data_IF_435269243977
#
_entry.id   IF_435269243977
#
_cell.length_a   1.000
_cell.length_b   1.000
_cell.length_c   1.000
_cell.angle_alpha   90.00
_cell.angle_beta   90.00
_cell.angle_gamma   90.00
#
_symmetry.space_group_name_H-M   'P 1'
#
loop_
_entity.id
_entity.type
_entity.pdbx_description
1 polymer ?
#
# COMPACT_ATOMS: atom_id res chain seq x y z
N UNK A 1 -13.85 -71.42 -20.59
CA UNK A 1 -14.71 -70.22 -20.26
C UNK A 1 -14.19 -69.86 -18.84
N UNK A 2 -13.85 -71.06 -18.16
CA UNK A 2 -12.92 -70.90 -16.32
C UNK A 2 -11.57 -70.00 -16.70
N UNK A 3 -10.61 -70.56 -17.61
CA UNK A 3 -9.58 -69.69 -18.00
C UNK A 3 -9.65 -68.01 -18.01
N UNK A 4 -10.50 -67.91 -19.03
CA UNK A 4 -10.59 -66.59 -19.64
C UNK A 4 -10.96 -65.73 -18.32
N UNK A 5 -11.83 -66.12 -17.37
CA UNK A 5 -11.74 -65.35 -16.17
C UNK A 5 -10.81 -65.32 -15.28
N UNK A 6 -9.78 -66.40 -15.47
CA UNK A 6 -9.07 -66.30 -14.05
C UNK A 6 -7.88 -65.64 -14.64
N UNK A 7 -7.08 -65.43 -16.28
CA UNK A 7 -6.72 -64.64 -16.82
C UNK A 7 -6.76 -63.23 -16.84
N UNK A 8 -8.43 -62.30 -16.80
CA UNK A 8 -9.16 -61.09 -17.20
C UNK A 8 -9.20 -60.73 -15.35
N UNK A 9 -8.95 -61.80 -14.38
CA UNK A 9 -9.03 -61.52 -12.83
C UNK A 9 -7.57 -60.96 -12.63
N UNK A 10 -6.26 -61.89 -13.11
CA UNK A 10 -5.19 -61.68 -12.79
C UNK A 10 -4.71 -60.16 -13.58
N UNK A 11 -5.34 -60.37 -14.68
CA UNK A 11 -4.59 -58.63 -15.52
C UNK A 11 -5.04 -57.49 -14.63
N UNK A 12 -6.51 -57.62 -14.37
CA UNK A 12 -6.72 -56.66 -13.52
C UNK A 12 -6.00 -56.95 -11.94
N UNK A 13 -5.52 -57.58 -11.37
CA UNK A 13 -5.02 -56.86 -9.89
C UNK A 13 -3.76 -56.28 -10.57
N UNK A 14 -2.97 -57.04 -11.37
CA UNK A 14 -1.37 -56.85 -11.93
C UNK A 14 -1.85 -55.64 -12.31
N UNK A 15 -2.67 -55.04 -13.27
CA UNK A 15 -2.82 -53.22 -12.89
C UNK A 15 -3.20 -52.44 -11.85
N UNK A 16 -3.78 -52.85 -10.82
CA UNK A 16 -3.68 -52.69 -9.46
C UNK A 16 -2.72 -52.67 -9.01
N UNK A 17 -1.80 -53.56 -8.88
CA UNK A 17 -0.24 -53.27 -8.27
C UNK A 17 0.43 -51.67 -9.14
N UNK A 18 0.74 -52.36 -10.62
CA UNK A 18 1.19 -51.47 -11.28
C UNK A 18 0.81 -49.88 -10.66
N UNK A 19 -0.54 -49.56 -10.84
CA UNK A 19 -0.50 -48.48 -10.13
C UNK A 19 -0.42 -48.12 -8.85
N UNK A 20 -0.78 -48.79 -8.11
CA UNK A 20 0.20 -48.82 -6.27
C UNK A 20 1.43 -48.51 -6.08
N UNK A 21 2.36 -49.36 -7.07
CA UNK A 21 3.53 -48.89 -7.17
C UNK A 21 3.79 -47.59 -7.69
N UNK A 22 3.35 -47.31 -8.75
CA UNK A 22 3.64 -46.20 -9.12
C UNK A 22 3.18 -44.86 -8.80
N UNK A 23 2.10 -45.20 -7.55
CA UNK A 23 1.83 -43.96 -6.53
C UNK A 23 2.27 -43.87 -5.47
N UNK A 24 3.05 -44.60 -4.99
CA UNK A 24 4.02 -44.70 -4.14
C UNK A 24 5.28 -44.18 -4.47
N UNK A 25 6.01 -44.25 -5.75
CA UNK A 25 7.15 -43.80 -6.05
C UNK A 25 6.85 -42.52 -6.86
N UNK A 26 5.64 -42.16 -7.09
CA UNK A 26 5.16 -40.81 -7.14
C UNK A 26 5.63 -39.91 -5.83
N UNK A 27 4.73 -40.44 -4.73
CA UNK A 27 4.91 -39.64 -3.91
C UNK A 27 6.03 -40.05 -2.93
N UNK A 28 7.02 -41.31 -3.20
CA UNK A 28 8.65 -40.71 -2.58
C UNK A 28 9.36 -39.62 -3.29
N UNK A 29 9.02 -39.59 -4.59
CA UNK A 29 9.66 -38.43 -5.24
C UNK A 29 9.64 -37.14 -4.89
N UNK A 30 8.30 -36.97 -4.75
CA UNK A 30 7.70 -35.68 -4.65
C UNK A 30 7.90 -35.17 -3.18
N UNK A 31 8.27 -36.19 -2.29
CA UNK A 31 8.89 -35.71 -0.93
C UNK A 31 10.55 -35.62 -1.40
N UNK A 32 11.12 -36.48 -2.00
CA UNK A 32 12.40 -36.34 -1.76
C UNK A 32 13.05 -34.61 -2.56
N UNK A 33 12.30 -34.66 -3.66
CA UNK A 33 12.62 -33.32 -4.41
C UNK A 33 11.72 -32.04 -4.28
N UNK A 34 10.84 -32.39 -3.00
CA UNK A 34 10.18 -31.04 -2.61
C UNK A 34 10.17 -30.62 -1.45
N UNK A 35 11.00 -29.83 -1.24
CA UNK A 35 11.23 -29.40 -0.30
C UNK A 35 10.36 -28.71 0.66
N UNK A 36 9.54 -29.80 1.59
CA UNK A 36 8.84 -29.07 2.51
C UNK A 36 8.70 -27.58 3.42
N UNK A 37 8.36 -26.90 2.42
CA UNK A 37 8.26 -25.08 3.42
C UNK A 37 7.67 -25.70 4.72
N UNK A 38 7.87 -25.83 5.51
CA UNK A 38 6.87 -25.75 6.66
C UNK A 38 6.50 -24.50 6.93
N UNK A 39 5.49 -24.13 6.50
CA UNK A 39 4.67 -23.15 6.47
C UNK A 39 4.05 -23.32 7.80
N UNK A 40 4.78 -22.71 8.98
CA UNK A 40 4.46 -22.84 10.27
C UNK A 40 2.94 -22.16 10.46
N UNK A 41 1.97 -22.60 10.34
CA UNK A 41 0.68 -22.48 10.70
C UNK A 41 0.41 -21.27 11.57
N UNK A 42 1.43 -21.66 12.63
CA UNK A 42 1.41 -21.45 14.32
C UNK A 42 2.22 -20.18 14.56
N UNK A 43 2.69 -19.61 13.54
CA UNK A 43 3.50 -18.12 13.48
C UNK A 43 2.20 -17.50 13.13
N UNK A 44 1.20 -16.84 14.08
CA UNK A 44 0.65 -15.78 13.93
C UNK A 44 1.36 -14.39 13.13
N UNK A 45 2.45 -14.58 12.54
CA UNK A 45 3.03 -13.61 12.40
C UNK A 45 3.40 -13.69 10.47
N UNK A 46 1.59 -13.54 10.13
CA UNK A 46 2.27 -12.92 8.34
C UNK A 46 3.31 -11.92 7.95
N UNK A 47 3.30 -12.00 7.20
CA UNK A 47 4.23 -11.28 6.01
C UNK A 47 4.30 -9.36 5.79
N UNK A 48 3.62 -9.29 7.04
CA UNK A 48 3.18 -7.56 7.31
C UNK A 48 4.65 -7.43 8.40
N UNK A 49 5.29 -8.64 8.42
CA UNK A 49 6.39 -7.62 9.20
C UNK A 49 7.61 -7.33 7.90
N UNK A 50 7.65 -7.25 6.92
CA UNK A 50 8.87 -7.08 5.95
C UNK A 50 8.39 -5.63 5.53
N UNK A 51 7.23 -4.96 6.03
CA UNK A 51 7.18 -3.39 5.74
C UNK A 51 8.11 -2.71 6.48
N UNK A 52 8.94 -1.96 5.95
CA UNK A 52 9.99 -0.94 7.24
C UNK A 52 9.01 -0.27 8.21
N UNK A 53 9.01 -0.32 9.43
CA UNK A 53 7.98 0.00 10.44
C UNK A 53 8.27 1.53 10.43
N UNK A 54 7.13 1.35 10.03
CA UNK A 54 6.38 2.98 9.85
C UNK A 54 7.21 3.80 10.53
N UNK A 55 8.49 4.89 10.36
CA UNK A 55 9.47 5.41 11.29
C UNK A 55 8.78 6.17 12.97
N UNK A 56 7.39 6.71 12.37
CA UNK A 56 6.19 7.18 13.57
C UNK A 56 5.98 6.25 14.14
N UNK A 57 5.74 4.91 13.96
CA UNK A 57 4.87 3.74 14.65
C UNK A 57 5.65 3.49 16.06
N UNK A 58 4.81 4.07 17.15
CA UNK A 58 5.41 3.87 18.77
C UNK A 58 5.19 2.57 19.20
N UNK A 59 5.08 2.54 20.32
CA UNK A 59 5.08 0.92 20.92
C UNK A 59 3.40 1.26 21.66
N UNK A 60 3.11 2.47 22.07
CA UNK A 60 1.59 2.80 22.00
C UNK A 60 0.93 2.60 21.27
N UNK A 61 1.51 2.95 19.71
CA UNK A 61 0.18 2.78 18.49
C UNK A 61 0.06 0.61 18.82
N UNK A 62 0.76 0.12 18.90
CA UNK A 62 0.73 -1.29 19.16
C UNK A 62 -0.32 -1.68 20.06
N UNK A 63 0.22 -1.37 21.22
CA UNK A 63 -1.07 -1.46 22.18
C UNK A 63 -2.12 -0.69 21.63
N UNK A 64 -2.62 0.14 21.50
CA UNK A 64 -3.93 0.74 20.68
C UNK A 64 -4.42 -0.58 19.65
N UNK A 65 -3.29 -0.08 18.69
CA UNK A 65 -3.55 -1.87 17.34
C UNK A 65 -4.01 -2.57 17.96
N UNK A 66 -3.55 -3.62 19.03
CA UNK A 66 -3.91 -4.89 19.52
C UNK A 66 -5.51 -4.32 20.22
N UNK A 67 -6.00 -3.26 21.06
CA UNK A 67 -6.91 -3.60 21.65
C UNK A 67 -7.73 -2.82 20.71
N UNK A 68 -7.84 -2.48 19.54
CA UNK A 68 -8.51 -2.37 18.55
C UNK A 68 -9.04 -3.71 17.61
N UNK A 69 -8.29 -4.46 17.34
CA UNK A 69 -7.71 -5.85 17.02
C UNK A 69 -8.77 -6.66 17.89
N UNK A 70 -8.83 -6.75 18.73
CA UNK A 70 -9.19 -7.56 20.26
C UNK A 70 -11.26 -7.29 20.31
N UNK A 71 -11.09 -5.67 20.36
CA UNK A 71 -12.37 -5.21 20.46
C UNK A 71 -13.22 -5.86 19.14
N UNK A 72 -12.84 -5.28 17.73
CA UNK A 72 -12.99 -6.06 16.55
C UNK A 72 -13.48 -7.35 16.36
N UNK A 73 -12.63 -8.35 16.77
CA UNK A 73 -12.87 -9.88 17.29
C UNK A 73 -13.90 -10.11 17.91
N UNK A 74 -14.36 -9.44 19.20
CA UNK A 74 -15.09 -9.56 20.31
C UNK A 74 -16.80 -9.31 19.44
N UNK A 75 -16.90 -7.93 18.70
CA UNK A 75 -18.05 -7.81 18.26
C UNK A 75 -18.00 -8.61 17.01
N UNK A 76 -17.44 -9.06 16.30
CA UNK A 76 -17.47 -9.86 15.02
C UNK A 76 -18.30 -11.16 15.63
N UNK A 77 -18.04 -11.35 17.18
CA UNK A 77 -18.05 -12.78 17.54
C UNK A 77 -19.71 -12.57 18.04
N UNK A 78 -20.47 -11.33 18.40
CA UNK A 78 -21.33 -11.37 19.39
C UNK A 78 -22.45 -11.47 18.38
N UNK A 79 -23.95 -11.37 18.86
CA UNK A 79 -25.14 -11.53 18.22
C UNK A 79 -26.00 -10.59 19.11
N UNK A 80 -27.15 -9.73 18.64
CA UNK A 80 -28.66 -9.26 19.26
C UNK A 80 -27.79 -8.12 20.06
N UNK A 81 -28.54 -7.56 21.22
CA UNK A 81 -28.07 -6.28 22.11
C UNK A 81 -26.58 -5.83 22.38
N UNK A 82 -25.64 -7.33 22.84
CA UNK A 82 -24.69 -6.97 22.98
C UNK A 82 -23.53 -6.75 21.87
N UNK A 83 -24.09 -7.27 20.67
CA UNK A 83 -23.57 -6.36 19.58
C UNK A 83 -23.00 -4.88 19.03
N UNK A 84 -24.36 -4.16 19.99
CA UNK A 84 -24.57 -2.89 19.60
C UNK A 84 -23.55 -2.44 20.94
N UNK A 85 -23.77 -2.58 21.82
CA UNK A 85 -22.69 -2.26 22.58
C UNK A 85 -21.03 -2.21 22.21
N UNK A 86 -20.96 -3.73 22.14
CA UNK A 86 -19.14 -3.88 21.09
C UNK A 86 -18.85 -2.81 20.55
N UNK A 87 -20.19 -2.79 19.28
CA UNK A 87 -19.74 -1.83 18.19
C UNK A 87 -19.16 -0.51 18.65
N UNK A 88 -19.92 0.52 19.64
CA UNK A 88 -19.24 1.38 20.41
C UNK A 88 -18.34 1.41 21.32
N UNK A 89 -17.73 0.36 21.59
CA UNK A 89 -16.60 0.09 22.29
C UNK A 89 -15.74 -0.29 20.88
N UNK A 90 -15.93 -1.01 19.68
CA UNK A 90 -15.08 -0.72 19.10
C UNK A 90 -14.60 0.63 18.13
N UNK A 91 -16.12 0.93 18.37
CA UNK A 91 -15.41 2.59 17.39
C UNK A 91 -14.99 3.69 18.05
N UNK A 92 -15.14 3.41 19.63
CA UNK A 92 -14.43 4.37 20.68
C UNK A 92 -12.86 4.09 20.51
N UNK A 93 -12.37 2.82 20.47
CA UNK A 93 -11.20 2.16 20.93
C UNK A 93 -10.71 2.68 18.81
N UNK A 94 -10.98 2.39 18.06
CA UNK A 94 -10.67 3.03 16.73
C UNK A 94 -10.28 5.02 16.49
N UNK A 95 -11.34 5.36 16.94
CA UNK A 95 -10.87 6.77 16.92
C UNK A 95 -10.39 7.67 17.75
N UNK A 96 -9.34 6.83 19.38
CA UNK A 96 -8.31 6.78 19.84
C UNK A 96 -7.00 6.37 19.13
N UNK A 97 -7.43 5.01 18.33
CA UNK A 97 -5.95 4.68 17.87
C UNK A 97 -5.82 5.99 16.46
N UNK A 98 -7.08 6.16 15.70
CA UNK A 98 -6.63 7.10 14.67
C UNK A 98 -5.99 8.40 15.09
N UNK A 99 -6.45 9.00 16.41
CA UNK A 99 -5.97 9.91 16.61
C UNK A 99 -4.69 9.84 17.40
N UNK A 100 -4.06 8.83 17.78
CA UNK A 100 -2.85 8.69 18.42
C UNK A 100 -1.79 8.76 17.14
N UNK A 101 -2.28 7.57 15.97
CA UNK A 101 -1.84 7.71 14.61
C UNK A 101 -1.45 8.94 14.17
N UNK A 102 -2.10 10.00 14.28
CA UNK A 102 -2.16 11.25 13.42
C UNK A 102 -1.47 12.21 14.69
N UNK A 103 -1.03 12.39 15.85
CA UNK A 103 -0.27 12.30 16.68
C UNK A 103 0.81 12.14 16.92
N UNK A 104 1.09 10.64 16.53
CA UNK A 104 2.39 10.77 16.40
C UNK A 104 3.33 10.95 14.93
N UNK A 105 2.63 10.78 13.74
CA UNK A 105 2.91 11.48 12.39
C UNK A 105 3.34 12.49 12.49
N UNK A 106 2.63 13.97 13.41
CA UNK A 106 2.54 15.21 13.07
C UNK A 106 4.34 15.32 14.12
N UNK A 107 4.17 14.89 15.19
CA UNK A 107 5.16 14.65 16.59
C UNK A 107 6.75 14.62 15.22
N UNK A 108 6.51 13.45 14.51
CA UNK A 108 7.85 12.80 13.51
C UNK A 108 7.86 13.55 12.64
N UNK A 109 6.86 14.11 11.79
CA UNK A 109 7.19 15.17 10.67
C UNK A 109 7.59 16.70 11.31
N UNK A 110 7.35 17.19 12.17
CA UNK A 110 8.35 17.83 12.99
C UNK A 110 9.62 18.27 13.26
N UNK A 111 9.84 16.74 13.64
CA UNK A 111 11.13 16.24 14.09
C UNK A 111 12.00 16.33 13.21
N UNK A 112 11.18 15.85 11.67
CA UNK A 112 12.29 15.59 10.26
C UNK A 112 12.69 17.41 10.21
N UNK A 113 11.55 18.25 9.53
CA UNK A 113 11.50 19.25 10.14
C UNK A 113 12.72 19.95 10.50
N UNK A 114 12.52 19.78 11.82
CA UNK A 114 13.45 20.87 12.44
C UNK A 114 15.04 20.44 12.63
N UNK A 115 14.95 18.89 11.94
CA UNK A 115 16.57 18.73 11.69
C UNK A 115 16.97 19.28 10.42
N UNK A 116 16.02 19.12 9.24
CA UNK A 116 16.30 19.86 8.26
C UNK A 116 16.67 21.24 8.63
N UNK A 117 16.25 21.78 9.23
CA UNK A 117 16.49 23.28 9.65
C UNK A 117 17.50 23.53 10.03
N UNK A 118 17.94 22.64 11.15
CA UNK A 118 19.35 22.77 11.76
C UNK A 118 20.53 21.89 11.15
N UNK A 119 20.05 21.19 9.65
CA UNK A 119 21.23 21.12 8.63
C UNK A 119 21.58 22.45 7.91
N UNK A 120 20.65 23.22 7.41
CA UNK A 120 20.77 24.53 6.92
C UNK A 120 21.82 25.31 7.11
N UNK A 121 21.64 25.60 8.57
CA UNK A 121 22.81 26.38 9.13
C UNK A 121 24.02 25.93 9.36
N UNK A 122 24.32 24.45 9.80
CA UNK A 122 24.95 23.71 10.06
C UNK A 122 26.04 22.66 9.14
N UNK A 123 25.21 22.67 7.49
CA UNK A 123 25.86 21.57 6.87
C UNK A 123 24.82 21.86 5.76
N UNK A 124 25.18 22.97 4.73
CA UNK A 124 24.20 22.98 3.54
C UNK A 124 24.39 21.71 2.57
N UNK A 125 25.77 21.40 2.55
CA UNK A 125 25.53 20.08 1.25
C UNK A 125 24.63 19.24 2.11
N UNK A 126 24.50 18.68 3.27
CA UNK A 126 24.15 17.69 4.11
C UNK A 126 22.03 18.18 3.68
N UNK A 127 21.83 19.24 4.35
CA UNK A 127 20.85 20.07 3.90
C UNK A 127 19.91 19.84 2.35
N UNK A 128 20.72 19.67 1.34
CA UNK A 128 20.90 19.39 -0.22
C UNK A 128 20.05 18.24 -0.13
N UNK A 129 21.07 17.01 -0.01
CA UNK A 129 20.57 15.89 0.43
C UNK A 129 19.54 15.22 0.79
N UNK A 130 19.33 15.58 2.24
CA UNK A 130 17.97 15.34 2.75
C UNK A 130 16.90 16.06 1.91
N UNK A 131 16.42 17.14 1.42
CA UNK A 131 15.66 18.10 0.78
C UNK A 131 15.48 17.22 -0.39
N UNK A 132 16.39 16.41 -1.28
CA UNK A 132 16.76 15.84 -2.50
C UNK A 132 16.15 13.95 -2.15
N UNK A 133 15.91 13.67 -0.52
CA UNK A 133 14.89 12.42 -0.26
C UNK A 133 13.88 12.69 -0.11
N UNK A 134 13.38 13.90 0.56
CA UNK A 134 12.15 14.23 0.21
C UNK A 134 11.23 14.72 -0.65
N UNK A 135 11.97 15.13 -1.64
CA UNK A 135 11.18 15.76 -2.95
C UNK A 135 11.68 14.92 -3.90
N UNK A 136 10.19 14.55 -4.74
CA UNK A 136 10.72 14.30 -5.88
C UNK A 136 11.45 13.38 -6.45
N UNK A 137 11.85 12.83 -5.91
CA UNK A 137 12.89 11.55 -6.60
C UNK A 137 12.19 10.48 -6.91
N UNK A 138 10.84 9.64 -6.52
CA UNK A 138 10.74 8.82 -7.55
C UNK A 138 9.19 9.03 -8.58
N UNK A 139 8.81 10.32 -8.02
CA UNK A 139 7.95 10.79 -9.22
C UNK A 139 8.29 12.05 -10.39
N UNK A 140 9.61 12.06 -10.49
CA UNK A 140 10.36 12.30 -11.98
C UNK A 140 10.39 11.13 -12.86
N UNK A 141 9.01 11.19 -13.63
CA UNK A 141 8.84 10.79 -15.11
C UNK A 141 10.06 11.62 -15.63
N UNK A 142 11.39 11.80 -15.77
CA UNK A 142 12.47 12.14 -16.35
C UNK A 142 12.07 12.95 -17.85
N UNK A 143 10.52 12.83 -18.47
CA UNK A 143 10.07 13.03 -19.31
C UNK A 143 9.28 14.79 -18.81
N UNK A 144 10.29 15.62 -19.50
CA UNK A 144 9.33 17.12 -19.45
C UNK A 144 8.33 17.32 -20.26
N UNK A 145 6.99 17.73 -19.58
CA UNK A 145 5.59 18.03 -20.74
C UNK A 145 6.06 18.10 -22.12
N UNK A 146 5.86 17.52 -23.49
CA UNK A 146 6.14 18.04 -24.59
C UNK A 146 4.92 18.19 -24.94
N UNK A 147 4.02 18.74 -25.02
CA UNK A 147 2.76 19.37 -24.63
C UNK A 147 2.92 20.47 -23.98
N UNK A 148 2.21 21.65 -24.56
CA UNK A 148 1.91 22.81 -23.74
C UNK A 148 0.46 23.91 -24.68
N UNK A 149 0.33 24.81 -23.45
CA UNK A 149 -1.12 24.68 -23.83
C UNK A 149 -0.86 26.30 -24.32
N UNK A 150 -1.14 27.13 -25.29
CA UNK A 150 -1.05 28.26 -25.97
C UNK A 150 -2.07 28.67 -25.08
N UNK A 151 -1.50 30.86 -25.19
CA UNK A 151 -2.83 31.31 -24.57
C UNK A 151 -4.10 31.72 -25.07
N UNK A 152 -4.15 31.04 -26.72
CA UNK A 152 -5.34 30.80 -27.79
C UNK A 152 -6.25 29.46 -27.31
N UNK A 153 -5.50 28.98 -26.31
CA UNK A 153 -6.20 27.44 -25.88
C UNK A 153 -5.83 26.00 -26.95
N UNK A 154 -5.31 26.40 -28.05
CA UNK A 154 -4.19 25.63 -28.95
C UNK A 154 -3.40 24.79 -27.69
N UNK A 155 -2.92 23.44 -28.40
CA UNK A 155 -2.16 22.71 -27.75
C UNK A 155 -0.82 22.48 -28.88
N UNK A 156 0.44 22.98 -28.26
CA UNK A 156 1.82 22.90 -29.05
C UNK A 156 2.27 21.68 -28.66
N UNK A 157 3.10 21.00 -29.21
CA UNK A 157 4.16 19.61 -29.63
C UNK A 157 5.54 20.46 -30.04
N UNK A 158 5.43 21.54 -30.44
CA UNK A 158 6.62 22.03 -30.94
C UNK A 158 7.82 22.62 -29.83
N UNK A 159 9.12 22.30 -30.02
CA UNK A 159 9.78 22.53 -29.12
C UNK A 159 10.28 23.79 -28.31
N UNK A 160 10.43 24.11 -30.06
CA UNK A 160 10.37 25.79 -29.33
C UNK A 160 9.60 26.69 -28.71
N UNK A 161 8.35 26.11 -29.13
CA UNK A 161 7.63 26.63 -28.37
C UNK A 161 7.08 26.31 -26.60
N UNK A 162 7.57 25.12 -26.81
CA UNK A 162 7.61 24.51 -24.93
C UNK A 162 8.73 25.16 -24.80
N UNK A 163 9.93 25.06 -24.85
CA UNK A 163 11.03 26.26 -24.36
C UNK A 163 10.41 27.78 -24.34
N UNK A 164 9.86 28.60 -25.04
CA UNK A 164 9.28 29.91 -25.04
C UNK A 164 8.68 29.66 -23.97
N UNK A 165 7.52 28.99 -23.66
CA UNK A 165 6.24 28.74 -22.38
C UNK A 165 7.04 28.73 -21.22
N UNK A 166 8.33 27.94 -21.41
CA UNK A 166 9.06 27.70 -20.27
C UNK A 166 9.99 28.93 -19.46
N UNK A 167 10.18 29.39 -20.81
CA UNK A 167 11.15 30.36 -20.34
C UNK A 167 10.08 31.55 -19.79
N UNK A 168 9.23 32.27 -20.30
CA UNK A 168 8.30 33.40 -20.02
C UNK A 168 7.72 32.90 -18.18
N UNK A 169 7.23 31.86 -18.18
CA UNK A 169 6.52 31.25 -17.42
C UNK A 169 7.88 31.52 -16.27
N UNK A 170 8.96 30.98 -16.19
CA UNK A 170 9.92 31.17 -14.95
C UNK A 170 10.51 32.65 -15.14
N UNK A 171 10.58 33.30 -16.03
CA UNK A 171 10.93 34.88 -15.84
C UNK A 171 9.78 35.45 -15.14
N UNK A 172 8.74 34.91 -15.54
CA UNK A 172 7.47 35.81 -14.21
C UNK A 172 7.26 35.21 -13.30
N UNK A 173 8.10 34.62 -12.85
CA UNK A 173 8.03 33.54 -11.32
C UNK A 173 9.00 33.96 -10.98
N UNK A 174 9.99 34.39 -11.42
CA UNK A 174 11.43 34.70 -10.79
C UNK A 174 11.36 36.61 -10.65
N UNK A 175 10.44 37.10 -11.83
CA UNK A 175 10.82 38.74 -11.81
C UNK A 175 9.39 39.39 -11.28
N UNK A 176 8.34 38.60 -11.05
CA UNK A 176 7.43 39.18 -10.16
C UNK A 176 7.71 39.86 -9.09
N UNK A 177 7.90 41.22 -8.98
CA UNK A 177 8.03 42.21 -8.28
C UNK A 177 7.08 42.97 -7.27
N UNK A 178 6.06 41.79 -6.86
CA UNK A 178 4.52 42.41 -6.33
C UNK A 178 4.44 41.00 -6.20
N UNK A 179 3.29 40.95 -5.15
CA UNK A 179 2.65 39.88 -4.80
C UNK A 179 1.44 39.72 -5.92
N UNK A 180 1.51 38.86 -6.69
CA UNK A 180 0.48 37.97 -7.67
C UNK A 180 0.73 36.75 -7.45
N UNK A 181 0.07 36.21 -6.69
CA UNK A 181 0.08 34.57 -6.51
C UNK A 181 0.03 33.75 -8.05
N UNK A 182 1.00 33.41 -8.37
CA UNK A 182 1.25 32.80 -10.09
C UNK A 182 0.35 31.76 -9.72
N UNK A 183 -0.95 31.34 -10.61
CA UNK A 183 -1.50 29.81 -10.02
C UNK A 183 -1.32 28.97 -11.17
N UNK A 184 0.13 28.32 -10.77
CA UNK A 184 0.76 27.32 -11.53
C UNK A 184 -0.18 26.24 -11.98
N UNK A 185 -1.39 25.79 -11.19
CA UNK A 185 -2.08 25.17 -11.77
C UNK A 185 -2.75 25.09 -12.60
N UNK A 186 -2.80 26.13 -13.65
CA UNK A 186 -3.24 26.73 -14.83
C UNK A 186 -2.54 25.77 -15.77
N UNK A 187 -1.47 25.75 -15.41
CA UNK A 187 -0.31 25.46 -16.51
C UNK A 187 -0.18 23.77 -16.77
N UNK A 188 -0.56 22.92 -15.87
CA UNK A 188 -0.65 21.75 -15.38
C UNK A 188 -1.70 21.25 -15.95
N UNK A 189 -2.26 20.24 -16.65
CA UNK A 189 -3.75 19.61 -16.73
C UNK A 189 -3.47 18.74 -15.30
N UNK A 190 -4.74 18.81 -14.42
CA UNK A 190 -4.66 17.88 -12.86
C UNK A 190 -4.73 16.26 -13.85
N UNK A 191 -3.68 15.59 -13.38
CA UNK A 191 -3.30 14.37 -13.64
C UNK A 191 -4.56 13.89 -12.59
N UNK A 192 -4.67 12.59 -13.26
CA UNK A 192 -6.28 11.42 -12.53
C UNK A 192 -5.18 11.19 -11.78
N UNK A 193 -5.00 12.17 -10.85
CA UNK A 193 -4.33 11.28 -8.96
C UNK A 193 -5.24 10.70 -8.39
N UNK A 194 -5.59 9.19 -8.63
CA UNK A 194 -6.69 8.93 -7.56
C UNK A 194 -6.11 8.76 -6.18
N UNK A 195 -6.82 9.70 -5.28
CA UNK A 195 -6.44 9.66 -4.12
C UNK A 195 -6.26 8.57 -3.43
N UNK A 196 -5.39 7.72 -3.00
CA UNK A 196 -5.08 6.60 -2.55
C UNK A 196 -5.66 7.11 -1.33
N UNK A 197 -7.24 7.21 -1.20
CA UNK A 197 -7.92 7.23 -0.22
C UNK A 197 -8.22 6.02 0.67
N UNK A 198 -7.37 5.67 2.29
CA UNK A 198 -7.33 4.30 2.43
C UNK A 198 -9.03 4.28 3.25
N UNK A 199 -9.68 5.22 2.73
CA UNK A 199 -11.40 5.47 3.17
C UNK A 199 -12.10 4.22 2.37
N UNK A 200 -11.76 3.89 1.45
CA UNK A 200 -13.01 3.44 0.28
C UNK A 200 -13.34 1.64 0.40
N UNK A 201 -13.25 1.04 1.85
CA UNK A 201 -12.68 0.05 2.49
C UNK A 201 -14.27 -0.57 3.16
N UNK A 202 -14.49 0.67 3.63
CA UNK A 202 -15.50 0.25 4.76
C UNK A 202 -16.91 0.82 4.50
N UNK A 203 -17.13 1.97 3.41
CA UNK A 203 -18.35 2.60 3.06
C UNK A 203 -19.29 1.88 2.63
N UNK A 204 -18.79 0.11 2.37
CA UNK A 204 -19.70 -0.78 2.41
C UNK A 204 -20.39 -1.21 3.32
N UNK A 205 -20.32 -0.84 4.91
CA UNK A 205 -20.67 -1.57 5.84
C UNK A 205 -22.13 -0.73 6.62
N UNK A 206 -22.14 0.89 5.48
CA UNK A 206 -23.40 1.59 6.25
C UNK A 206 -24.58 1.46 5.29
N UNK A 207 -24.40 0.54 4.34
CA UNK A 207 -25.89 0.47 3.96
C UNK A 207 -26.74 -0.52 4.30
N UNK A 208 -27.10 -1.38 4.93
CA UNK A 208 -27.84 -2.29 5.57
C UNK A 208 -28.34 -2.19 7.07
N UNK A 209 -28.99 -0.92 6.51
CA UNK A 209 -29.94 -0.63 7.77
C UNK A 209 -32.00 -0.92 7.05
N UNK A 210 -32.27 -1.91 8.11
CA UNK A 210 -33.72 -1.81 7.37
C UNK A 210 -34.23 -0.84 8.83
N UNK A 211 -34.97 -0.13 8.16
CA UNK A 211 -36.21 0.98 8.88
C UNK A 211 -37.20 -0.21 9.69
#
# INVERSE_FOLDING_TARGET
>A
MIYSLESSVNSQTNLNNCYSVFVDLTKAEMLDKLKVKEICANSAISNKRRRSKKPWWSETLTELWNNLCCAEKEMLKSRGHRKKELRRIFVQRRKCFDKEVQKCKRIYWKKQQDNIENLLTSNSQQFWKEIGKIGVGQERRKRIPMEVVREDGTTSNDMTDILQVWQDSFQTLLNSSGHQSVNVAKLLKPGKYKSIDSFSYYKLLESDEPQ
#
